data_IF_761936039588
#
_entry.id   IF_761936039588
#
_cell.length_a   1.000
_cell.length_b   1.000
_cell.length_c   1.000
_cell.angle_alpha   90.00
_cell.angle_beta   90.00
_cell.angle_gamma   90.00
#
_symmetry.space_group_name_H-M   'P 1'
#
loop_
_entity.id
_entity.type
_entity.pdbx_description
1 polymer ?
#
# COMPACT_ATOMS: atom_id res chain seq x y z
N UNK A 1 -8.78 -36.53 -5.48
CA UNK A 1 -8.12 -35.57 -6.57
C UNK A 1 -7.42 -34.48 -5.94
N UNK A 2 -6.45 -34.15 -6.27
CA UNK A 2 -5.67 -32.80 -5.81
C UNK A 2 -5.95 -31.66 -6.24
N UNK A 3 -6.74 -30.88 -5.97
CA UNK A 3 -7.11 -29.67 -6.60
C UNK A 3 -6.42 -28.92 -6.63
N UNK A 4 -5.74 -28.64 -8.08
CA UNK A 4 -4.41 -27.71 -8.60
C UNK A 4 -4.51 -26.46 -7.39
N UNK A 5 -3.34 -26.01 -6.35
CA UNK A 5 -3.18 -24.47 -6.01
C UNK A 5 -3.31 -23.83 -7.07
N UNK A 6 -4.78 -22.65 -6.86
CA UNK A 6 -4.52 -21.50 -7.42
C UNK A 6 -4.54 -20.16 -7.19
N UNK A 7 -3.85 -19.49 -7.00
CA UNK A 7 -2.80 -18.54 -6.66
C UNK A 7 -4.35 -17.35 -6.24
N UNK A 8 -4.65 -17.30 -7.83
CA UNK A 8 -5.89 -15.85 -7.98
C UNK A 8 -7.05 -16.04 -7.27
N UNK A 9 -7.68 -17.23 -7.26
CA UNK A 9 -8.92 -17.58 -6.12
C UNK A 9 -8.89 -17.60 -4.95
N UNK A 10 -7.46 -18.09 -4.27
CA UNK A 10 -7.07 -18.08 -2.82
C UNK A 10 -6.75 -16.50 -2.56
N UNK A 11 -6.52 -15.81 -3.46
CA UNK A 11 -5.67 -14.31 -3.02
C UNK A 11 -7.21 -13.57 -2.87
N UNK A 12 -7.96 -13.44 -3.90
CA UNK A 12 -9.58 -12.72 -3.80
C UNK A 12 -10.18 -13.24 -2.43
N UNK A 13 -10.06 -14.63 -2.26
CA UNK A 13 -10.89 -14.88 -1.13
C UNK A 13 -10.46 -14.49 0.21
N UNK A 14 -9.05 -14.52 0.52
CA UNK A 14 -8.32 -13.42 1.79
C UNK A 14 -8.51 -11.75 1.39
N UNK A 15 -8.21 -11.68 0.52
CA UNK A 15 -8.86 -9.75 0.27
C UNK A 15 -9.78 -9.55 1.03
N UNK A 16 -10.72 -10.45 0.60
CA UNK A 16 -11.83 -9.89 0.83
C UNK A 16 -12.33 -10.57 2.31
N UNK A 17 -11.69 -11.34 2.70
CA UNK A 17 -12.27 -11.51 4.15
C UNK A 17 -11.50 -10.27 5.13
N UNK A 18 -9.82 -10.29 4.76
CA UNK A 18 -9.70 -9.08 5.91
C UNK A 18 -9.94 -7.84 5.20
N UNK A 19 -10.58 -7.45 3.83
CA UNK A 19 -11.44 -6.42 4.37
C UNK A 19 -12.74 -6.48 4.97
N UNK A 20 -13.70 -7.13 4.51
CA UNK A 20 -14.98 -7.05 5.42
C UNK A 20 -13.99 -7.63 7.40
N UNK A 21 -13.53 -8.02 7.81
CA UNK A 21 -12.90 -7.92 8.89
C UNK A 21 -11.83 -7.03 9.66
N UNK A 22 -12.02 -5.61 8.49
CA UNK A 22 -11.02 -4.43 8.41
C UNK A 22 -9.39 -4.94 9.43
N UNK A 23 -9.01 -5.79 8.89
CA UNK A 23 -7.78 -6.31 9.95
C UNK A 23 -6.88 -5.41 9.51
N UNK A 24 -6.74 -4.73 8.74
CA UNK A 24 -5.43 -3.50 8.58
C UNK A 24 -6.07 -1.98 9.24
N UNK A 25 -7.54 -1.67 9.23
CA UNK A 25 -7.49 -0.84 9.95
C UNK A 25 -7.43 -0.82 11.62
N UNK A 26 -6.77 -0.21 12.13
CA UNK A 26 -6.21 0.44 13.19
C UNK A 26 -7.03 1.82 14.08
N UNK A 27 -8.01 1.48 15.05
CA UNK A 27 -8.07 2.07 15.87
C UNK A 27 -7.00 3.11 16.63
N UNK A 28 -7.11 3.99 16.56
CA UNK A 28 -5.91 4.62 17.04
C UNK A 28 -5.92 4.72 18.59
N UNK A 29 -7.62 5.47 19.17
CA UNK A 29 -8.22 5.95 20.04
C UNK A 29 -8.45 4.73 21.22
N UNK A 30 -8.33 3.47 20.77
CA UNK A 30 -8.64 2.41 22.21
C UNK A 30 -7.34 1.18 21.60
N UNK A 31 -6.48 1.78 20.98
CA UNK A 31 -5.64 0.51 20.58
C UNK A 31 -5.18 0.02 21.80
N UNK A 32 -5.47 -1.56 21.98
CA UNK A 32 -4.40 -1.97 22.56
C UNK A 32 -3.22 -2.64 22.40
N UNK A 33 -1.98 -2.49 23.33
CA UNK A 33 -0.34 -2.54 22.99
C UNK A 33 0.03 -1.65 21.35
N UNK A 34 -0.55 -0.91 21.28
CA UNK A 34 -0.15 0.08 19.61
C UNK A 34 1.29 -0.28 19.27
N UNK A 35 1.68 -0.34 18.52
CA UNK A 35 2.92 -0.43 17.23
C UNK A 35 2.77 0.40 16.26
N UNK A 36 3.70 1.37 16.03
CA UNK A 36 3.43 2.40 14.91
C UNK A 36 4.31 1.91 13.52
N UNK A 37 4.18 1.49 12.64
CA UNK A 37 4.87 0.84 11.72
C UNK A 37 5.53 2.47 10.75
N UNK A 38 6.05 3.06 10.83
CA UNK A 38 6.51 4.03 10.03
C UNK A 38 7.12 3.24 8.35
N UNK A 39 6.69 4.00 7.77
CA UNK A 39 6.58 3.42 6.30
C UNK A 39 6.75 5.08 5.10
N UNK A 40 7.43 4.81 4.44
CA UNK A 40 7.91 6.20 3.72
C UNK A 40 7.19 6.09 2.25
N UNK A 41 6.24 7.05 1.96
CA UNK A 41 5.38 7.39 1.34
C UNK A 41 5.60 7.35 -0.18
N UNK A 42 5.56 6.23 -1.31
CA UNK A 42 6.08 6.72 -2.24
C UNK A 42 5.64 8.37 -2.98
N UNK A 43 6.42 8.99 -3.73
CA UNK A 43 7.26 9.86 -4.82
C UNK A 43 6.14 9.92 -5.89
N UNK A 44 5.21 10.44 -6.42
CA UNK A 44 5.16 10.25 -7.42
C UNK A 44 6.05 11.55 -8.49
N UNK A 45 7.02 11.01 -9.44
CA UNK A 45 8.14 11.69 -9.90
C UNK A 45 7.99 10.64 -11.74
N UNK A 46 7.24 10.06 -11.87
CA UNK A 46 7.18 9.41 -13.30
C UNK A 46 5.86 8.51 -13.17
N UNK A 47 5.63 7.97 -14.19
CA UNK A 47 4.54 6.90 -14.72
C UNK A 47 4.63 5.84 -13.92
N UNK A 48 3.98 5.63 -13.08
CA UNK A 48 4.29 4.69 -12.12
C UNK A 48 5.49 4.20 -10.84
N UNK A 49 4.95 2.98 -10.32
CA UNK A 49 6.63 2.24 -9.19
C UNK A 49 7.01 1.59 -9.79
N UNK A 50 8.08 1.99 -8.97
CA UNK A 50 9.96 1.61 -9.45
C UNK A 50 9.97 0.21 -8.42
N UNK A 51 11.35 -0.37 -8.59
CA UNK A 51 11.45 -1.44 -7.97
C UNK A 51 12.42 -0.85 -6.23
N UNK A 52 12.61 0.27 -6.18
CA UNK A 52 12.61 0.47 -4.86
C UNK A 52 11.79 0.95 -3.77
N UNK A 53 10.39 0.94 -4.81
CA UNK A 53 8.92 1.24 -3.85
C UNK A 53 8.51 -0.24 -3.35
N UNK A 54 8.27 -1.23 -4.39
CA UNK A 54 8.81 -2.65 -4.02
C UNK A 54 8.89 -3.10 -2.91
N UNK A 55 10.89 -2.78 -2.91
CA UNK A 55 11.47 -2.75 -1.84
C UNK A 55 11.09 -2.78 -0.46
N UNK A 56 10.64 -1.30 -0.33
CA UNK A 56 10.97 -0.69 1.20
C UNK A 56 9.37 -1.28 1.38
N UNK A 57 8.30 -1.45 0.70
CA UNK A 57 7.10 -1.73 0.45
C UNK A 57 7.00 -2.91 1.36
N UNK A 58 7.76 -3.73 0.77
CA UNK A 58 7.62 -5.40 1.15
C UNK A 58 8.11 -5.49 2.48
N UNK A 59 9.15 -4.66 2.99
CA UNK A 59 9.66 -4.69 4.27
C UNK A 59 8.90 -4.53 5.23
N UNK A 60 8.51 -3.29 5.27
CA UNK A 60 7.71 -3.02 5.89
C UNK A 60 6.51 -3.30 6.14
N UNK A 61 5.76 -3.90 5.09
CA UNK A 61 4.11 -5.11 5.12
C UNK A 61 4.56 -6.35 5.65
N UNK A 62 5.82 -7.02 5.69
CA UNK A 62 6.36 -8.21 6.06
C UNK A 62 6.57 -7.72 7.56
N UNK A 63 7.05 -6.62 8.63
CA UNK A 63 7.30 -6.28 9.79
C UNK A 63 6.03 -5.99 10.61
N UNK A 64 5.09 -5.17 9.88
CA UNK A 64 3.95 -5.07 9.95
C UNK A 64 2.82 -5.82 10.43
N UNK A 65 3.00 -7.55 9.44
CA UNK A 65 2.48 -8.30 9.89
C UNK A 65 2.75 -9.53 10.89
N UNK A 66 4.29 -9.55 10.97
CA UNK A 66 4.98 -10.26 12.08
C UNK A 66 4.60 -9.43 13.39
N UNK A 67 3.97 -8.55 13.01
CA UNK A 67 3.78 -7.51 14.70
C UNK A 67 2.11 -7.53 15.15
N UNK A 68 1.31 -7.98 14.19
CA UNK A 68 -0.29 -8.18 14.25
C UNK A 68 0.30 -9.58 14.81
N UNK A 69 0.75 -10.76 14.12
CA UNK A 69 0.95 -12.02 14.74
C UNK A 69 1.63 -11.72 15.56
N UNK A 70 2.16 -10.84 17.02
CA UNK A 70 2.76 -11.36 18.18
C UNK A 70 1.76 -9.90 18.58
N UNK A 71 0.26 -9.93 18.28
CA UNK A 71 -0.68 -9.52 18.93
C UNK A 71 -0.72 -7.82 19.29
N UNK A 72 0.16 -6.96 18.61
CA UNK A 72 0.17 -5.46 18.52
C UNK A 72 -0.89 -5.15 17.35
N UNK A 73 -1.32 -3.95 18.25
CA UNK A 73 -2.28 -3.07 17.33
C UNK A 73 -1.02 -2.02 16.41
N UNK A 74 -1.44 -3.10 15.03
CA UNK A 74 -0.49 -1.96 14.23
C UNK A 74 -0.96 -0.97 13.07
N UNK A 75 -0.66 0.27 13.88
CA UNK A 75 -0.95 1.46 12.41
C UNK A 75 0.02 1.63 11.57
N UNK A 76 -0.47 1.40 10.21
CA UNK A 76 0.43 1.67 9.10
C UNK A 76 0.09 2.73 8.11
N UNK A 77 0.01 3.53 8.62
CA UNK A 77 -0.88 4.50 7.59
C UNK A 77 0.51 4.47 5.80
N UNK A 78 -0.65 5.06 4.96
CA UNK A 78 -0.02 5.05 3.74
C UNK A 78 -0.76 6.12 3.19
N UNK A 79 0.21 6.58 2.12
CA UNK A 79 -0.33 8.45 1.48
C UNK A 79 0.68 7.93 0.50
N UNK A 80 0.87 9.71 0.19
CA UNK A 80 1.46 10.04 -0.91
C UNK A 80 2.07 11.24 -0.40
N UNK A 81 3.49 11.23 -1.06
CA UNK A 81 4.17 12.33 -0.87
C UNK A 81 4.49 13.08 -2.21
N UNK A 82 3.35 14.35 -1.83
CA UNK A 82 2.09 14.51 -3.14
C UNK A 82 3.26 15.83 -4.29
N UNK A 83 4.22 16.58 -3.31
CA UNK A 83 4.26 17.97 -3.66
C UNK A 83 5.92 18.04 -3.81
N UNK A 84 6.63 17.85 -5.08
CA UNK A 84 7.73 18.46 -5.00
C UNK A 84 8.11 18.50 -6.81
N UNK A 85 9.49 19.54 -6.89
CA UNK A 85 9.87 19.74 -8.26
C UNK A 85 9.60 18.70 -9.78
N UNK A 86 10.07 17.39 -8.96
CA UNK A 86 9.89 16.01 -9.99
C UNK A 86 8.84 16.01 -10.38
N UNK A 87 7.82 16.18 -9.57
CA UNK A 87 5.86 15.79 -10.00
C UNK A 87 6.22 17.04 -10.57
N UNK A 88 6.45 17.96 -10.45
CA UNK A 88 5.36 19.23 -10.99
C UNK A 88 6.53 19.43 -12.52
N UNK A 89 7.59 18.80 -12.34
CA UNK A 89 8.05 19.04 -14.15
C UNK A 89 7.43 17.73 -14.73
N UNK A 90 7.32 16.26 -14.71
CA UNK A 90 6.60 15.77 -14.56
C UNK A 90 4.95 15.96 -15.50
N UNK A 91 4.53 16.09 -14.61
CA UNK A 91 3.17 17.02 -14.84
C UNK A 91 3.32 18.30 -15.91
N UNK A 92 4.06 18.97 -16.22
CA UNK A 92 4.19 20.10 -17.12
C UNK A 92 4.52 19.13 -18.48
N UNK A 93 5.83 17.83 -18.64
CA UNK A 93 6.07 17.61 -19.67
C UNK A 93 4.42 16.96 -20.08
N UNK A 94 3.66 15.82 -19.28
CA UNK A 94 2.52 15.30 -19.80
C UNK A 94 1.52 16.13 -20.48
N UNK A 95 1.26 17.50 -19.93
CA UNK A 95 0.52 18.66 -19.97
C UNK A 95 -0.71 18.19 -19.17
N UNK A 96 -0.34 17.86 -17.79
CA UNK A 96 -1.39 17.76 -17.09
C UNK A 96 -1.07 18.52 -15.88
N UNK A 97 -2.38 19.01 -14.49
CA UNK A 97 -2.10 19.68 -13.40
C UNK A 97 -1.47 18.64 -12.60
N UNK A 98 -0.19 19.20 -11.46
CA UNK A 98 0.05 17.74 -10.59
C UNK A 98 -1.17 17.07 -9.94
N UNK A 99 -2.36 17.91 -9.76
CA UNK A 99 -3.39 17.61 -8.86
C UNK A 99 -4.21 16.30 -9.90
N UNK A 100 -4.27 16.45 -10.82
CA UNK A 100 -4.61 15.33 -11.77
C UNK A 100 -3.93 14.33 -12.02
N UNK A 101 -2.42 14.37 -12.51
CA UNK A 101 -1.57 13.63 -12.14
C UNK A 101 -1.76 12.56 -10.92
N UNK A 102 -1.77 13.60 -9.62
CA UNK A 102 -1.49 12.28 -8.67
C UNK A 102 -2.63 11.57 -8.43
N UNK A 103 -4.25 11.91 -8.84
CA UNK A 103 -5.51 11.46 -8.96
C UNK A 103 -5.33 10.09 -10.01
N UNK A 104 -4.53 9.98 -10.67
CA UNK A 104 -3.96 8.82 -11.87
C UNK A 104 -3.68 8.16 -11.36
N UNK A 105 -2.27 8.38 -10.33
CA UNK A 105 -1.44 7.81 -10.06
C UNK A 105 -2.24 7.13 -8.96
N UNK A 106 -2.75 7.75 -8.34
CA UNK A 106 -3.31 7.15 -7.02
C UNK A 106 -4.24 6.07 -7.10
N UNK A 107 -4.96 5.66 -7.94
CA UNK A 107 -5.72 4.26 -9.06
C UNK A 107 -4.96 3.47 -9.36
N UNK A 108 -3.71 4.18 -9.89
CA UNK A 108 -2.96 2.68 -10.27
C UNK A 108 -2.17 2.15 -9.19
N UNK A 109 -1.34 3.39 -8.20
CA UNK A 109 -0.95 2.90 -7.08
C UNK A 109 -1.65 2.07 -5.91
N UNK A 110 -2.98 2.15 -5.55
CA UNK A 110 -3.62 1.43 -4.57
C UNK A 110 -4.14 0.10 -5.00
N UNK A 111 -3.93 0.09 -6.97
CA UNK A 111 -4.43 -1.42 -7.45
C UNK A 111 -2.57 -1.95 -7.45
N UNK A 112 -2.21 -1.70 -7.52
CA UNK A 112 -0.63 -2.28 -7.47
C UNK A 112 -0.06 -2.63 -6.23
N UNK A 113 -0.56 -1.48 -5.03
CA UNK A 113 -0.11 -2.39 -3.61
C UNK A 113 -1.43 -3.44 -3.39
N UNK A 114 -2.65 -3.28 -3.85
CA UNK A 114 -3.55 -4.14 -3.45
C UNK A 114 -3.39 -5.63 -4.27
N UNK A 115 -2.91 -5.63 -5.37
CA UNK A 115 -2.12 -6.83 -5.81
C UNK A 115 -0.67 -7.30 -5.41
N UNK A 116 -0.03 -6.74 -4.59
CA UNK A 116 1.57 -6.92 -4.84
C UNK A 116 1.82 -6.94 -3.02
N UNK A 117 1.10 -5.98 -2.54
CA UNK A 117 1.38 -6.29 -0.50
C UNK A 117 0.28 -6.70 0.08
N UNK A 118 -1.06 -7.42 -0.69
CA UNK A 118 -1.90 -7.68 0.08
C UNK A 118 -1.95 -9.15 -0.46
N UNK A 119 -1.19 -9.58 -1.55
CA UNK A 119 -0.79 -11.27 -1.67
C UNK A 119 0.32 -11.51 -1.06
#
# INVERSE_FOLDING_TARGET
MSTKYDHTIIEKKWQGKWDKEKLYVADIKTANNPFYNLFMFPYPSAEGLHAGHAFSSTGSDIYGRFQRMNGKNVFQPMGYDSFGIHSENYAIKIGESPQTMLGCDIKIFVYVLSLKIMN
#
